data_IF_727433826249
#
_entry.id   IF_727433826249
#
_cell.length_a   1.000
_cell.length_b   1.000
_cell.length_c   1.000
_cell.angle_alpha   90.00
_cell.angle_beta   90.00
_cell.angle_gamma   90.00
#
_symmetry.space_group_name_H-M   'P 1'
#
loop_
_entity.id
_entity.type
_entity.pdbx_description
1 polymer ?
#
# COMPACT_ATOMS: atom_id res chain seq x y z
N UNK A 1 18.61 31.14 -30.18
CA UNK A 1 18.39 29.80 -29.82
C UNK A 1 17.23 29.33 -28.63
N UNK A 2 16.53 28.49 -29.91
CA UNK A 2 14.95 28.05 -28.78
C UNK A 2 15.66 26.84 -28.24
N UNK A 3 15.61 26.89 -26.75
CA UNK A 3 15.93 25.63 -26.22
C UNK A 3 14.50 25.04 -26.03
N UNK A 4 14.44 23.93 -26.89
CA UNK A 4 13.75 22.94 -26.74
C UNK A 4 13.94 22.22 -25.67
N UNK A 5 13.02 22.56 -24.59
CA UNK A 5 12.85 20.95 -23.45
C UNK A 5 12.12 20.14 -24.13
N UNK A 6 12.73 18.77 -24.73
CA UNK A 6 11.90 18.01 -24.82
C UNK A 6 11.07 17.28 -23.38
N UNK A 7 10.41 16.93 -23.26
CA UNK A 7 9.62 16.43 -22.19
C UNK A 7 10.13 15.59 -21.62
N UNK A 8 10.75 14.73 -20.48
CA UNK A 8 11.19 13.48 -20.84
C UNK A 8 10.01 12.54 -20.51
N UNK A 9 10.61 11.39 -20.97
CA UNK A 9 9.89 10.19 -21.29
C UNK A 9 8.68 9.89 -20.14
N UNK A 10 9.09 10.12 -18.96
CA UNK A 10 8.61 10.10 -17.48
C UNK A 10 7.55 11.35 -17.45
N UNK A 11 7.80 12.39 -18.07
CA UNK A 11 6.57 13.49 -17.91
C UNK A 11 5.52 13.25 -18.91
N UNK A 12 5.76 12.08 -20.16
CA UNK A 12 4.64 11.85 -20.76
C UNK A 12 3.62 11.22 -20.42
N UNK A 13 4.22 10.24 -19.55
CA UNK A 13 3.61 8.98 -19.04
C UNK A 13 2.77 9.54 -17.91
N UNK A 14 2.88 10.38 -17.21
CA UNK A 14 2.59 11.29 -16.04
C UNK A 14 1.49 12.51 -16.61
N UNK A 15 1.40 12.79 -17.75
CA UNK A 15 0.14 13.23 -18.24
C UNK A 15 -0.66 12.21 -18.97
N UNK A 16 -0.10 11.57 -19.47
CA UNK A 16 -1.13 10.52 -19.64
C UNK A 16 -2.22 9.88 -18.94
N UNK A 17 -1.56 9.41 -17.50
CA UNK A 17 -2.44 8.70 -16.27
C UNK A 17 -3.09 10.21 -15.81
N UNK A 18 -2.66 11.05 -15.78
CA UNK A 18 -3.40 12.43 -15.40
C UNK A 18 -4.93 12.56 -15.79
N UNK A 19 -4.64 12.70 -17.41
CA UNK A 19 -6.04 12.38 -17.87
C UNK A 19 -7.28 11.96 -17.76
N UNK A 20 -6.35 10.52 -18.05
CA UNK A 20 -7.42 9.38 -17.78
C UNK A 20 -8.03 9.28 -15.98
N UNK A 21 -7.09 9.61 -15.41
CA UNK A 21 -7.69 9.20 -14.24
C UNK A 21 -8.62 10.56 -13.45
N UNK A 22 -8.42 11.91 -14.34
CA UNK A 22 -9.13 12.43 -14.31
C UNK A 22 -10.52 12.56 -15.02
N UNK A 23 -11.00 11.83 -15.88
CA UNK A 23 -11.91 11.30 -16.56
C UNK A 23 -12.98 10.43 -16.09
N UNK A 24 -11.84 9.12 -15.37
CA UNK A 24 -12.53 8.16 -14.33
C UNK A 24 -12.83 8.80 -12.93
N UNK A 25 -12.16 10.08 -12.65
CA UNK A 25 -12.46 9.99 -11.43
C UNK A 25 -14.18 10.33 -10.58
N UNK A 26 -14.64 9.49 -9.98
CA UNK A 26 -15.92 9.40 -9.67
C UNK A 26 -16.94 10.50 -9.03
N UNK A 27 -16.07 11.26 -8.36
CA UNK A 27 -16.95 12.77 -7.94
C UNK A 27 -16.39 13.76 -8.50
N UNK A 28 -17.69 14.34 -8.82
CA UNK A 28 -17.59 15.10 -9.98
C UNK A 28 -16.89 16.49 -9.61
N UNK A 29 -17.01 16.88 -8.14
CA UNK A 29 -16.18 17.93 -8.09
C UNK A 29 -14.85 18.05 -7.93
N UNK A 30 -14.20 16.91 -7.54
CA UNK A 30 -13.03 16.73 -7.66
C UNK A 30 -12.44 16.35 -8.93
N UNK A 31 -12.91 15.65 -9.49
CA UNK A 31 -12.44 15.50 -11.24
C UNK A 31 -13.03 17.05 -12.00
N UNK A 32 -13.62 17.80 -11.29
CA UNK A 32 -13.80 19.22 -11.99
C UNK A 32 -12.46 19.82 -11.71
N UNK A 33 -11.99 19.96 -10.44
CA UNK A 33 -10.88 20.74 -9.65
C UNK A 33 -10.03 20.37 -10.49
N UNK A 34 -9.46 19.06 -10.87
CA UNK A 34 -8.40 18.39 -11.25
C UNK A 34 -8.32 19.05 -12.54
N UNK A 35 -9.35 18.76 -12.83
CA UNK A 35 -9.33 19.27 -14.96
C UNK A 35 -8.86 20.89 -14.89
N UNK A 36 -9.22 21.54 -14.13
CA UNK A 36 -8.45 22.79 -14.20
C UNK A 36 -7.20 22.93 -14.16
N UNK A 37 -6.73 22.18 -13.23
CA UNK A 37 -5.28 22.32 -12.87
C UNK A 37 -4.34 21.83 -14.01
N UNK A 38 -5.21 20.42 -14.38
CA UNK A 38 -4.60 19.74 -15.49
C UNK A 38 -4.45 20.78 -16.51
N UNK A 39 -4.97 21.19 -16.97
CA UNK A 39 -5.40 22.49 -18.16
C UNK A 39 -4.00 23.18 -18.04
N UNK A 40 -4.37 23.72 -17.08
CA UNK A 40 -2.94 24.48 -16.20
C UNK A 40 -1.64 23.78 -16.65
N UNK A 41 -1.19 22.85 -16.41
CA UNK A 41 -0.23 22.16 -16.59
C UNK A 41 0.22 22.05 -17.82
N UNK A 42 -0.67 21.43 -18.72
CA UNK A 42 -0.70 21.82 -20.01
C UNK A 42 -0.17 22.54 -20.79
N UNK A 43 -0.55 24.12 -20.30
CA UNK A 43 -0.25 25.00 -20.82
C UNK A 43 1.26 25.60 -20.44
N UNK A 44 2.05 25.19 -19.45
CA UNK A 44 3.36 25.42 -18.66
C UNK A 44 3.83 24.18 -18.07
N UNK A 45 4.40 22.84 -19.42
CA UNK A 45 4.66 22.02 -18.72
C UNK A 45 6.44 22.15 -18.01
N UNK A 46 7.08 23.05 -18.10
CA UNK A 46 8.48 23.68 -17.39
C UNK A 46 8.08 23.85 -16.22
N UNK A 47 6.92 24.21 -15.86
CA UNK A 47 6.88 24.79 -13.96
C UNK A 47 5.79 23.17 -13.56
N UNK A 48 5.33 21.99 -14.13
CA UNK A 48 5.27 20.76 -13.55
C UNK A 48 5.67 21.03 -12.27
N UNK A 49 4.88 20.75 -11.24
CA UNK A 49 5.60 20.08 -9.60
C UNK A 49 5.16 18.53 -9.56
N UNK A 50 5.65 17.94 -9.03
CA UNK A 50 5.49 16.45 -9.01
C UNK A 50 4.09 16.24 -8.00
N UNK A 51 3.25 15.11 -9.35
CA UNK A 51 2.21 15.45 -9.08
C UNK A 51 1.43 15.51 -7.34
N UNK A 52 2.28 14.49 -6.56
CA UNK A 52 2.16 14.79 -5.00
C UNK A 52 2.04 16.27 -4.24
N UNK A 53 3.23 17.34 -4.31
CA UNK A 53 3.19 18.53 -4.05
C UNK A 53 2.32 19.52 -5.09
N UNK A 54 1.79 19.30 -6.13
CA UNK A 54 0.72 19.73 -6.76
C UNK A 54 -0.49 19.37 -6.15
N UNK A 55 -1.19 18.31 -5.39
CA UNK A 55 -2.30 17.91 -5.06
C UNK A 55 -2.34 19.33 -4.17
N UNK A 56 -1.13 18.99 -3.03
CA UNK A 56 -0.98 19.35 -1.93
C UNK A 56 -1.46 21.18 -1.69
N UNK A 57 -0.42 21.41 -3.08
CA UNK A 57 -0.39 23.13 -2.68
C UNK A 57 -1.05 24.28 -3.80
N UNK A 58 -1.84 23.54 -4.24
CA UNK A 58 -2.60 24.43 -5.71
C UNK A 58 -4.27 23.67 -6.20
N UNK A 59 -5.07 23.29 -5.59
CA UNK A 59 -5.67 22.60 -6.21
C UNK A 59 -7.21 22.93 -5.95
N UNK A 60 -7.32 24.42 -4.88
CA UNK A 60 -7.75 24.81 -3.91
C UNK A 60 -9.63 23.84 -3.57
N UNK A 61 -8.56 22.59 -3.43
CA UNK A 61 -9.73 21.43 -2.81
C UNK A 61 -9.48 21.38 -1.04
N UNK A 62 -10.51 21.49 -0.63
CA UNK A 62 -10.46 21.30 0.99
C UNK A 62 -9.64 20.27 1.57
N UNK A 63 -9.33 20.23 2.83
CA UNK A 63 -8.64 18.84 3.17
C UNK A 63 -9.30 17.75 3.07
N UNK A 64 -10.55 17.66 2.92
CA UNK A 64 -11.17 16.51 2.71
C UNK A 64 -11.21 15.61 1.10
N UNK A 65 -11.26 16.82 0.49
CA UNK A 65 -10.75 16.79 -1.13
C UNK A 65 -9.56 15.92 -1.53
N UNK A 66 -8.34 16.49 -0.83
CA UNK A 66 -7.56 16.36 -0.54
C UNK A 66 -6.81 14.46 -0.35
N UNK A 67 -7.90 14.05 0.90
CA UNK A 67 -7.79 12.92 1.79
C UNK A 67 -8.44 11.66 0.55
N UNK A 68 -9.55 12.09 -0.26
CA UNK A 68 -10.13 11.47 -1.46
C UNK A 68 -9.51 11.42 -2.42
N UNK A 69 -8.68 12.54 -2.94
CA UNK A 69 -7.70 12.35 -4.34
C UNK A 69 -6.62 11.23 -3.60
N UNK A 70 -6.00 11.34 -2.96
CA UNK A 70 -5.04 10.51 -1.85
C UNK A 70 -5.25 9.11 -1.98
N UNK A 71 -6.65 8.66 -1.53
CA UNK A 71 -7.19 7.69 -1.73
C UNK A 71 -7.48 6.79 -3.31
N UNK A 72 -8.15 7.51 -3.97
CA UNK A 72 -8.39 7.48 -5.17
C UNK A 72 -6.83 6.88 -6.05
N UNK A 73 -5.97 8.15 -5.79
CA UNK A 73 -4.64 7.53 -6.42
C UNK A 73 -3.57 6.39 -5.37
N UNK A 74 -4.15 5.95 -4.66
CA UNK A 74 -3.42 4.87 -3.93
C UNK A 74 -4.25 3.72 -4.71
N UNK A 75 -5.63 3.62 -5.19
CA UNK A 75 -6.18 1.97 -4.98
C UNK A 75 -6.10 2.50 -6.79
N UNK A 76 -5.77 3.67 -7.69
CA UNK A 76 -5.55 3.20 -8.82
C UNK A 76 -4.54 2.56 -9.44
N UNK A 77 -4.74 1.87 -10.22
CA UNK A 77 -3.73 0.69 -10.69
C UNK A 77 -2.66 1.17 -11.93
N UNK A 78 -3.00 2.60 -12.48
CA UNK A 78 -2.26 3.10 -13.39
C UNK A 78 -1.27 3.95 -12.72
N UNK A 79 -1.50 4.53 -11.08
CA UNK A 79 -0.91 5.30 -10.58
C UNK A 79 0.50 5.18 -10.37
N UNK A 80 1.44 5.84 -10.86
CA UNK A 80 2.54 6.06 -11.26
C UNK A 80 3.60 5.97 -9.44
N UNK A 81 4.80 4.82 -9.67
CA UNK A 81 5.72 4.69 -8.54
C UNK A 81 5.90 5.86 -8.14
N UNK A 82 6.16 7.44 -8.24
CA UNK A 82 6.62 8.38 -7.47
C UNK A 82 5.56 9.18 -6.85
N UNK A 83 4.15 8.75 -7.57
CA UNK A 83 3.35 9.81 -6.99
C UNK A 83 3.09 8.26 -5.37
N UNK A 84 2.77 7.26 -5.89
CA UNK A 84 2.33 6.73 -4.71
C UNK A 84 3.82 6.87 -3.44
N UNK A 85 5.11 6.89 -3.63
CA UNK A 85 6.14 6.79 -3.01
C UNK A 85 6.15 8.26 -2.36
N UNK A 86 5.22 9.46 -2.83
CA UNK A 86 4.99 10.85 -2.43
C UNK A 86 4.23 10.62 -1.48
N UNK A 87 2.78 10.24 -1.31
CA UNK A 87 1.80 9.72 -0.79
C UNK A 87 2.56 8.81 0.57
N UNK A 88 2.99 8.42 0.25
CA UNK A 88 3.65 7.23 1.68
C UNK A 88 4.58 8.13 2.56
N UNK A 89 4.89 9.53 1.71
CA UNK A 89 6.14 10.01 2.88
C UNK A 89 5.10 11.26 3.12
N UNK A 90 3.90 11.07 2.70
CA UNK A 90 3.53 12.71 2.78
C UNK A 90 1.89 12.57 3.68
N UNK A 91 1.56 11.76 3.30
CA UNK A 91 0.08 11.36 4.01
C UNK A 91 -0.02 10.92 5.45
N UNK A 92 -0.99 11.54 5.98
CA UNK A 92 -1.30 11.18 7.62
C UNK A 92 -1.34 9.78 8.00
N UNK A 93 -0.99 9.73 8.81
CA UNK A 93 -1.08 8.05 9.75
C UNK A 93 -2.27 7.62 9.43
N UNK A 94 -3.70 8.46 9.89
CA UNK A 94 -4.66 7.99 9.39
C UNK A 94 -4.85 7.23 7.98
N UNK A 95 -4.20 8.27 7.29
CA UNK A 95 -4.86 7.71 5.81
C UNK A 95 -3.72 6.81 5.60
N UNK A 96 -2.86 6.74 5.57
CA UNK A 96 -1.51 5.40 5.19
C UNK A 96 -2.19 4.58 6.11
N UNK A 97 -2.62 4.46 7.01
CA UNK A 97 -3.24 2.97 7.88
C UNK A 97 -4.57 2.79 6.97
N UNK A 98 -5.30 3.79 6.39
CA UNK A 98 -6.49 3.43 5.66
C UNK A 98 -6.38 2.54 4.29
N UNK A 99 -4.80 3.29 3.83
CA UNK A 99 -4.20 2.61 2.59
C UNK A 99 -4.18 1.09 2.88
N UNK A 100 -2.97 1.09 4.12
CA UNK A 100 -2.76 -0.19 4.56
C UNK A 100 -3.61 -1.15 4.71
N UNK A 101 -4.95 -1.05 5.12
CA UNK A 101 -6.35 -2.01 5.20
C UNK A 101 -7.11 -2.23 4.33
N UNK A 102 -6.34 -1.48 3.22
CA UNK A 102 -7.24 -1.50 1.90
C UNK A 102 -6.88 -2.70 0.95
N UNK A 103 -7.70 -3.61 0.83
CA UNK A 103 -7.65 -5.25 0.12
C UNK A 103 -7.63 -4.60 -1.17
N UNK A 104 -7.69 -3.85 -1.64
CA UNK A 104 -7.03 -3.43 -2.69
C UNK A 104 -5.71 -2.53 -3.39
N UNK A 105 -5.39 -2.03 -2.14
CA UNK A 105 -3.76 -1.77 -2.12
C UNK A 105 -2.68 -2.51 -3.04
N UNK A 106 -2.02 -1.30 -3.39
CA UNK A 106 -1.25 -1.98 -4.48
C UNK A 106 0.05 -2.46 -3.50
N UNK A 107 0.70 -3.44 -4.00
CA UNK A 107 1.81 -4.21 -3.51
C UNK A 107 3.00 -3.36 -3.10
N UNK A 108 3.12 -2.41 -4.51
CA UNK A 108 4.22 -1.52 -4.36
C UNK A 108 4.12 -0.21 -3.24
N UNK A 109 2.89 -0.23 -3.08
CA UNK A 109 2.63 0.63 -1.88
C UNK A 109 2.50 0.19 -0.65
N UNK A 110 2.30 -0.92 -0.47
CA UNK A 110 2.08 -1.91 0.95
C UNK A 110 3.48 -2.48 1.42
N UNK A 111 4.32 -1.80 0.45
CA UNK A 111 6.11 -2.32 0.27
C UNK A 111 6.45 -1.01 1.03
N UNK A 112 5.90 -0.15 0.44
CA UNK A 112 6.51 1.34 0.95
C UNK A 112 5.94 1.56 2.45
N UNK A 113 4.77 0.66 3.21
CA UNK A 113 3.67 1.41 4.38
C UNK A 113 4.86 0.18 5.42
N UNK A 114 5.01 -0.69 4.87
CA UNK A 114 5.91 -1.67 5.58
C UNK A 114 7.50 -1.27 5.91
N UNK A 115 7.85 0.14 6.02
CA UNK A 115 8.77 0.87 6.35
C UNK A 115 8.29 1.92 7.53
N UNK A 116 7.04 2.21 7.27
CA UNK A 116 6.42 3.44 8.09
C UNK A 116 6.67 3.28 9.59
N UNK A 117 7.10 4.57 10.35
CA UNK A 117 7.46 4.76 11.53
C UNK A 117 6.43 3.97 12.37
N UNK A 118 5.20 4.58 12.59
CA UNK A 118 4.26 4.23 13.15
C UNK A 118 3.75 2.29 12.92
N UNK A 119 3.63 2.00 14.03
CA UNK A 119 3.34 0.43 14.14
C UNK A 119 2.20 -0.13 13.56
N UNK A 120 1.27 1.13 14.15
CA UNK A 120 -0.31 0.39 13.40
C UNK A 120 -0.26 0.49 11.70
N UNK A 121 0.76 1.13 11.17
CA UNK A 121 0.66 1.02 9.30
C UNK A 121 1.06 -0.08 9.01
N UNK A 122 2.58 -0.37 9.93
CA UNK A 122 2.59 -1.61 9.84
C UNK A 122 2.19 -3.33 9.76
N UNK A 123 1.18 -3.21 10.79
CA UNK A 123 0.46 -3.88 11.73
C UNK A 123 -0.59 -4.26 10.32
N UNK A 124 -1.59 -2.80 9.79
CA UNK A 124 -2.15 -2.93 9.16
C UNK A 124 -1.52 -3.32 7.83
N UNK A 125 -0.48 -2.94 7.26
CA UNK A 125 0.32 -3.38 6.00
C UNK A 125 0.65 -4.84 6.53
N UNK A 126 0.83 -5.43 7.06
CA UNK A 126 1.12 -7.05 7.23
C UNK A 126 -0.04 -7.97 7.59
N UNK A 127 -1.13 -6.94 8.20
CA UNK A 127 -2.55 -7.74 7.63
C UNK A 127 -3.40 -7.55 6.68
N UNK A 128 -2.61 -7.23 5.50
CA UNK A 128 -3.25 -7.34 3.61
C UNK A 128 -2.92 -8.34 3.23
N UNK A 129 -3.60 -9.31 2.00
CA UNK A 129 -3.68 -9.87 1.47
C UNK A 129 -2.65 -9.80 -0.12
N UNK A 130 -2.29 -8.75 -0.37
CA UNK A 130 -1.92 -7.91 -1.05
C UNK A 130 -0.27 -7.73 -1.16
N UNK A 131 0.27 -7.94 0.58
CA UNK A 131 1.52 -7.41 0.90
C UNK A 131 2.47 -8.07 0.08
N UNK A 132 3.23 -7.79 -0.31
CA UNK A 132 4.68 -8.95 -0.97
C UNK A 132 5.51 -9.51 0.19
N UNK A 133 5.60 -10.54 -0.10
CA UNK A 133 6.60 -11.83 0.60
C UNK A 133 7.60 -11.41 1.20
N UNK A 134 7.85 -10.00 0.43
CA UNK A 134 9.69 -9.36 0.84
C UNK A 134 9.52 -8.24 1.87
N UNK A 135 7.93 -7.68 1.92
CA UNK A 135 8.03 -6.81 3.22
C UNK A 135 7.66 -7.72 4.40
N UNK A 136 6.69 -9.01 4.39
CA UNK A 136 6.28 -9.70 5.01
C UNK A 136 7.53 -10.24 6.21
N UNK A 137 8.71 -10.87 5.35
CA UNK A 137 10.09 -11.41 5.77
C UNK A 137 10.82 -10.20 6.45
N UNK A 138 10.64 -8.60 6.15
CA UNK A 138 11.14 -7.90 7.03
C UNK A 138 10.22 -7.54 8.20
N UNK A 139 8.58 -7.43 8.33
CA UNK A 139 8.26 -7.35 9.72
C UNK A 139 8.06 -8.50 10.25
N UNK A 140 8.22 -9.38 10.02
CA UNK A 140 8.79 -10.95 11.05
C UNK A 140 9.79 -10.41 11.75
N UNK A 141 10.49 -9.59 11.49
CA UNK A 141 11.79 -9.18 11.77
C UNK A 141 11.79 -7.58 12.60
N UNK A 142 10.79 -7.55 12.45
CA UNK A 142 10.31 -5.77 13.19
C UNK A 142 10.88 -5.55 14.54
N UNK A 143 11.49 -4.59 14.81
CA UNK A 143 11.94 -3.71 15.99
C UNK A 143 10.38 -3.69 17.03
N UNK A 144 9.15 -3.65 16.27
CA UNK A 144 8.51 -3.50 17.52
C UNK A 144 7.62 -4.76 17.35
N UNK A 145 7.75 -5.48 19.01
CA UNK A 145 7.11 -6.62 19.13
C UNK A 145 5.77 -6.91 19.06
N UNK A 146 4.69 -5.99 18.71
CA UNK A 146 3.50 -5.82 18.42
C UNK A 146 3.10 -6.04 16.99
N UNK A 147 4.02 -5.71 16.13
CA UNK A 147 4.02 -5.87 14.68
C UNK A 147 4.38 -7.46 14.51
N UNK A 148 5.43 -7.92 15.20
CA UNK A 148 5.34 -9.27 14.91
C UNK A 148 4.50 -10.08 15.63
N UNK A 149 3.52 -9.99 16.74
CA UNK A 149 2.43 -10.55 17.76
C UNK A 149 1.36 -10.29 16.59
N UNK A 150 1.09 -9.29 16.00
CA UNK A 150 -0.02 -9.64 15.20
C UNK A 150 -0.23 -9.97 13.74
N UNK A 151 1.48 -10.60 13.31
CA UNK A 151 1.83 -11.43 12.09
C UNK A 151 1.45 -12.66 12.57
N UNK A 152 2.05 -13.04 13.99
CA UNK A 152 2.20 -14.47 14.68
C UNK A 152 0.70 -15.26 14.57
N UNK A 153 -0.36 -14.28 14.81
CA UNK A 153 -1.40 -14.78 14.68
C UNK A 153 -2.16 -15.26 13.18
N UNK A 154 -1.45 -15.08 12.41
CA UNK A 154 -2.10 -15.18 10.98
C UNK A 154 -1.58 -16.43 10.49
N UNK A 155 -3.08 -17.31 10.09
CA UNK A 155 -2.85 -18.95 9.62
C UNK A 155 -2.00 -18.52 8.11
N UNK A 156 -2.53 -17.79 7.59
CA UNK A 156 -2.37 -17.79 6.23
C UNK A 156 -0.65 -16.82 5.66
N UNK A 157 -0.10 -17.06 6.72
CA UNK A 157 1.37 -16.20 6.40
C UNK A 157 2.56 -17.60 6.12
N UNK A 158 3.22 -17.37 5.31
CA UNK A 158 4.27 -18.84 4.86
C UNK A 158 4.63 -19.16 6.13
N UNK A 159 4.85 -20.71 6.23
CA UNK A 159 5.50 -21.36 7.45
C UNK A 159 6.49 -20.92 7.88
N UNK A 160 7.48 -20.60 6.68
CA UNK A 160 8.52 -19.84 6.94
C UNK A 160 8.79 -18.56 8.08
N UNK A 161 7.61 -18.20 7.32
CA UNK A 161 7.63 -16.43 8.31
C UNK A 161 7.22 -16.53 9.90
N UNK A 162 6.25 -17.97 9.96
CA UNK A 162 5.80 -18.31 11.07
C UNK A 162 6.81 -18.73 11.85
N UNK A 163 7.60 -19.66 11.83
CA UNK A 163 9.19 -20.33 12.16
C UNK A 163 10.02 -19.40 12.40
N UNK A 164 9.81 -18.27 11.83
CA UNK A 164 10.71 -17.08 12.53
C UNK A 164 10.39 -16.45 13.87
N UNK A 165 9.13 -16.52 13.67
CA UNK A 165 8.60 -15.86 14.63
C UNK A 165 8.10 -17.13 16.04
N UNK A 166 8.27 -18.13 15.46
CA UNK A 166 8.44 -18.99 16.62
C UNK A 166 9.93 -19.26 17.45
N UNK A 167 10.94 -18.83 17.01
CA UNK A 167 12.11 -19.04 17.22
C UNK A 167 12.73 -17.14 17.86
N UNK A 168 10.96 -16.24 18.14
CA UNK A 168 11.55 -14.96 18.75
C UNK A 168 11.48 -15.32 20.41
N UNK A 169 12.35 -13.57 20.31
CA UNK A 169 13.14 -13.27 21.57
C UNK A 169 12.00 -12.91 22.76
N UNK A 170 10.81 -12.75 22.18
CA UNK A 170 9.73 -12.11 23.09
C UNK A 170 8.73 -13.02 23.05
N UNK A 171 8.37 -13.83 24.25
CA UNK A 171 8.22 -15.28 24.91
C UNK A 171 6.79 -15.22 24.00
N UNK A 172 5.80 -13.76 24.01
CA UNK A 172 4.33 -13.69 23.76
C UNK A 172 4.30 -14.15 22.26
N UNK A 173 5.27 -13.42 21.03
CA UNK A 173 5.12 -13.84 20.04
C UNK A 173 5.72 -15.37 19.74
N UNK A 174 6.28 -15.83 20.58
CA UNK A 174 7.06 -17.40 20.08
C UNK A 174 5.96 -18.12 20.58
N UNK A 175 5.25 -18.06 21.22
CA UNK A 175 3.99 -19.26 22.33
C UNK A 175 3.06 -18.77 21.01
N UNK A 176 2.54 -17.57 20.66
CA UNK A 176 1.79 -17.37 19.52
C UNK A 176 2.02 -17.85 18.41
N UNK A 177 3.06 -17.85 17.90
CA UNK A 177 4.07 -18.29 16.30
C UNK A 177 3.50 -20.23 16.62
N UNK A 178 3.93 -20.42 17.41
CA UNK A 178 3.94 -21.68 17.79
C UNK A 178 2.56 -22.23 18.04
N UNK A 179 1.53 -21.39 18.66
CA UNK A 179 0.19 -21.97 18.57
C UNK A 179 -0.60 -22.24 17.26
N UNK A 180 -0.17 -21.11 16.37
CA UNK A 180 -0.53 -20.91 14.94
C UNK A 180 -0.15 -21.92 14.01
N UNK A 181 1.18 -22.49 14.29
CA UNK A 181 1.55 -23.37 13.16
C UNK A 181 0.69 -24.95 13.91
N UNK A 182 0.98 -25.10 15.03
CA UNK A 182 -0.04 -26.62 15.66
C UNK A 182 -1.24 -26.22 15.29
N UNK A 183 -1.73 -25.51 14.95
CA UNK A 183 -3.34 -25.16 14.36
C UNK A 183 -3.00 -25.47 12.86
N UNK A 184 -2.20 -24.80 12.29
CA UNK A 184 -2.52 -25.31 10.85
C UNK A 184 -1.69 -26.72 10.62
N UNK A 185 -1.39 -27.06 11.28
CA UNK A 185 -1.09 -28.85 11.17
C UNK A 185 -1.69 -29.74 11.85
N UNK A 186 -2.45 -29.90 12.72
CA UNK A 186 -3.53 -29.90 12.73
C UNK A 186 -4.93 -29.83 11.94
N UNK A 187 -5.32 -28.86 11.06
CA UNK A 187 -6.01 -28.68 9.71
C UNK A 187 -5.35 -29.10 8.77
N UNK A 188 -3.89 -29.44 8.34
CA UNK A 188 -3.53 -30.62 7.60
C UNK A 188 -3.77 -31.87 7.39
N UNK A 189 -3.83 -32.40 9.05
CA UNK A 189 -4.05 -33.60 8.96
C UNK A 189 -5.56 -34.20 8.82
N UNK A 190 -6.50 -33.29 9.25
CA UNK A 190 -7.57 -33.72 9.38
C UNK A 190 -7.95 -33.55 7.77
N UNK A 191 -7.71 -32.75 6.88
CA UNK A 191 -8.26 -32.39 5.91
C UNK A 191 -7.15 -33.80 5.01
N UNK A 192 -6.26 -34.73 5.39
CA UNK A 192 -5.68 -35.75 5.06
C UNK A 192 -6.61 -37.12 4.96
N UNK A 193 -7.12 -37.23 6.23
CA UNK A 193 -8.32 -38.38 6.49
C UNK A 193 -9.54 -38.18 6.18
N UNK A 194 -10.32 -37.00 5.25
CA UNK A 194 -11.10 -36.81 5.06
C UNK A 194 -11.15 -36.98 4.00
N UNK A 195 -10.00 -36.79 2.84
CA UNK A 195 -9.40 -37.22 1.53
C UNK A 195 -9.54 -38.80 1.37
N UNK A 196 -8.51 -39.53 2.37
CA UNK A 196 -8.67 -41.07 2.64
C UNK A 196 -9.60 -41.53 2.19
N UNK A 197 -10.87 -41.58 3.18
CA UNK A 197 -12.39 -42.02 3.67
C UNK A 197 -13.35 -41.65 2.56
N UNK A 198 -12.70 -40.49 1.58
CA UNK A 198 -13.53 -40.34 0.58
C UNK A 198 -13.69 -41.05 -0.68
N UNK A 199 -12.48 -41.51 -0.82
CA UNK A 199 -11.57 -42.58 -1.65
C UNK A 199 -11.97 -44.33 -1.46
N UNK A 200 -12.91 -44.42 -0.27
CA UNK A 200 -13.27 -45.68 0.04
C UNK A 200 -14.80 -46.02 -0.20
#
# INVERSE_FOLDING_TARGET
MQNSIQPHKHDAEELTFLYDFVSECPNPQISASLRKVVAKWLNQPSKAPQLSMAIRNKLGLTDAQLVEVAWLLAINPHTPPSVLQDLCTEGSPELLERIAENRHSWPSTLACLSYQALAEIRIAAAGNPNTPLASIMIMVKDENPDVRFSMAEDANLPEDALNILAADDNPFVKLRAENTLQRIDIEKKLKLVESENTLQ
#
